data_IF_162736146121
#
_entry.id   IF_162736146121
#
_cell.length_a   1.000
_cell.length_b   1.000
_cell.length_c   1.000
_cell.angle_alpha   90.00
_cell.angle_beta   90.00
_cell.angle_gamma   90.00
#
_symmetry.space_group_name_H-M   'P 1'
#
loop_
_entity.id
_entity.type
_entity.pdbx_description
1 polymer ?
#
# COMPACT_ATOMS: atom_id res chain seq x y z
N UNK A 1 16.13 2.43 11.33
CA UNK A 1 16.75 3.29 10.04
C UNK A 1 16.05 4.89 10.68
N UNK A 2 16.75 5.59 11.03
CA UNK A 2 16.39 7.11 10.96
C UNK A 2 15.35 7.58 9.48
N UNK A 3 14.36 8.32 10.15
CA UNK A 3 13.87 9.36 9.07
C UNK A 3 14.92 10.18 8.28
N UNK A 4 14.89 10.11 6.89
CA UNK A 4 15.92 11.39 6.17
C UNK A 4 16.08 12.73 6.25
N UNK A 5 14.91 12.89 7.01
CA UNK A 5 14.80 14.97 7.41
C UNK A 5 14.68 14.75 8.19
N UNK A 6 14.55 15.94 9.51
CA UNK A 6 13.77 16.26 10.49
C UNK A 6 12.77 17.01 10.56
N UNK A 7 12.64 17.87 9.11
CA UNK A 7 11.72 18.75 8.50
C UNK A 7 10.78 18.14 8.89
N UNK A 8 9.29 17.74 9.49
CA UNK A 8 7.96 17.32 9.79
C UNK A 8 7.08 17.44 8.11
N UNK A 9 7.28 18.69 7.73
CA UNK A 9 6.04 18.66 6.62
C UNK A 9 6.48 18.17 5.66
N UNK A 10 7.87 18.62 5.45
CA UNK A 10 8.54 17.69 4.03
C UNK A 10 8.95 16.75 4.12
N UNK A 11 9.11 15.38 5.66
CA UNK A 11 8.80 14.36 5.31
C UNK A 11 7.39 13.85 4.81
N UNK A 12 6.59 14.34 5.56
CA UNK A 12 4.61 13.84 5.06
C UNK A 12 4.37 14.23 4.11
N UNK A 13 5.16 14.89 3.18
CA UNK A 13 5.32 15.24 1.49
C UNK A 13 5.95 13.98 0.95
N UNK A 14 6.85 13.54 1.32
CA UNK A 14 8.39 12.96 0.87
C UNK A 14 7.79 11.54 0.73
N UNK A 15 6.96 11.12 2.23
CA UNK A 15 6.23 9.72 2.26
C UNK A 15 5.14 9.56 1.58
N UNK A 16 4.38 10.66 1.48
CA UNK A 16 2.93 10.67 0.04
C UNK A 16 3.58 10.60 -1.13
N UNK A 17 4.64 11.26 -1.55
CA UNK A 17 6.00 10.76 -3.20
C UNK A 17 6.84 11.31 -2.97
N UNK A 18 7.47 10.45 -2.85
CA UNK A 18 9.31 10.30 -3.03
C UNK A 18 9.47 10.85 -4.10
N UNK A 19 10.29 12.27 -3.87
CA UNK A 19 10.76 12.68 -5.41
C UNK A 19 12.15 13.30 -4.56
N UNK A 20 13.34 13.88 -5.99
CA UNK A 20 14.03 14.67 -5.90
C UNK A 20 15.16 14.13 -5.72
N UNK A 21 16.02 14.33 -4.36
CA UNK A 21 17.48 14.11 -4.25
C UNK A 21 17.59 12.85 -3.05
N UNK A 22 15.95 13.33 -1.96
CA UNK A 22 15.86 12.24 -1.47
C UNK A 22 14.82 11.13 -1.56
N UNK A 23 14.55 10.78 -2.87
CA UNK A 23 13.85 9.86 -3.00
C UNK A 23 13.83 8.64 -2.55
N UNK A 24 15.39 7.94 -3.15
CA UNK A 24 15.67 6.88 -2.76
C UNK A 24 16.25 6.15 -1.24
N UNK A 25 16.39 7.18 -0.30
CA UNK A 25 16.55 7.25 0.91
C UNK A 25 15.23 7.14 1.37
N UNK A 26 14.25 7.82 1.11
CA UNK A 26 12.97 7.42 1.58
C UNK A 26 12.41 6.40 1.21
N UNK A 27 12.61 5.86 0.13
CA UNK A 27 12.15 4.76 -0.43
C UNK A 27 12.25 3.76 0.48
N UNK A 28 13.72 3.56 0.65
CA UNK A 28 14.63 3.15 1.32
C UNK A 28 13.88 2.61 3.22
N UNK A 29 13.71 3.70 3.53
CA UNK A 29 13.24 3.92 4.91
C UNK A 29 11.71 4.24 5.12
N UNK A 30 10.89 4.30 4.26
CA UNK A 30 9.42 3.81 4.03
C UNK A 30 9.60 2.32 4.38
N UNK A 31 10.35 1.66 3.21
CA UNK A 31 9.92 -0.01 3.18
C UNK A 31 10.64 -0.75 4.37
N UNK A 32 11.83 -0.36 5.11
CA UNK A 32 12.28 -0.58 6.07
C UNK A 32 11.56 -0.28 7.64
N UNK A 33 10.78 0.73 7.55
CA UNK A 33 9.97 1.11 8.68
C UNK A 33 8.40 -0.11 8.44
N UNK A 34 7.84 -0.25 7.39
CA UNK A 34 6.91 -0.71 7.13
C UNK A 34 6.88 -2.74 6.74
N UNK A 35 8.12 -2.74 6.89
CA UNK A 35 8.35 -4.36 5.95
C UNK A 35 7.29 -5.30 6.53
N UNK A 36 7.61 -5.39 8.11
CA UNK A 36 6.70 -6.00 8.92
C UNK A 36 4.90 -5.91 8.48
N UNK A 37 4.57 -4.95 8.10
CA UNK A 37 3.28 -4.35 8.15
C UNK A 37 2.96 -5.20 7.18
N UNK A 38 3.54 -4.61 5.95
CA UNK A 38 3.53 -4.74 4.12
C UNK A 38 3.59 -6.39 4.26
N UNK A 39 4.79 -7.44 5.18
CA UNK A 39 4.43 -8.77 4.72
C UNK A 39 3.32 -9.86 5.28
N UNK A 40 2.89 -8.50 6.34
CA UNK A 40 1.76 -9.04 7.09
C UNK A 40 0.04 -9.03 6.16
N UNK A 41 0.29 -7.91 5.46
CA UNK A 41 -1.05 -7.61 4.70
C UNK A 41 -0.55 -8.01 2.87
N UNK A 42 0.37 -8.61 3.32
CA UNK A 42 0.70 -10.18 2.17
C UNK A 42 0.34 -11.26 2.48
N UNK A 43 0.08 -11.53 3.94
CA UNK A 43 0.43 -12.79 4.21
C UNK A 43 -1.63 -12.89 4.49
N UNK A 44 -2.46 -11.60 4.29
CA UNK A 44 -3.85 -12.04 4.38
C UNK A 44 -4.26 -11.85 2.83
N UNK A 45 -3.01 -12.03 2.09
CA UNK A 45 -3.65 -11.94 0.23
C UNK A 45 -4.39 -13.31 0.28
N UNK A 46 -5.71 -13.54 -0.30
CA UNK A 46 -5.92 -14.91 -0.74
C UNK A 46 -5.86 -15.33 -2.23
N UNK A 47 -4.04 -15.88 -1.91
CA UNK A 47 -3.37 -15.87 -2.95
C UNK A 47 -3.57 -17.23 -3.83
N UNK A 48 -4.40 -18.21 -2.97
CA UNK A 48 -4.78 -19.52 -3.64
C UNK A 48 -5.58 -19.46 -4.97
N UNK A 49 -4.85 -19.98 -6.31
CA UNK A 49 -5.36 -19.78 -7.46
C UNK A 49 -5.27 -18.47 -8.22
N UNK A 50 -4.89 -17.50 -7.36
CA UNK A 50 -4.57 -16.20 -8.34
C UNK A 50 -3.70 -15.81 -9.34
N UNK A 51 -4.38 -15.25 -10.45
CA UNK A 51 -3.30 -14.94 -12.09
C UNK A 51 -2.49 -13.33 -11.61
N UNK A 52 -3.84 -12.67 -11.35
CA UNK A 52 -3.50 -11.61 -11.90
C UNK A 52 -3.90 -10.62 -10.30
N UNK A 53 -2.96 -9.80 -9.90
CA UNK A 53 -3.01 -9.02 -8.67
C UNK A 53 -2.10 -7.09 -9.13
N UNK A 54 -2.98 -6.65 -8.48
CA UNK A 54 -3.08 -5.41 -8.99
C UNK A 54 -2.58 -4.84 -7.47
N UNK A 55 -1.59 -4.04 -7.27
CA UNK A 55 -1.03 -2.81 -5.90
C UNK A 55 -0.99 -1.57 -6.16
N UNK A 56 -1.40 -0.80 -5.37
CA UNK A 56 -1.32 0.70 -5.11
C UNK A 56 -0.80 1.02 -4.52
N UNK A 57 0.24 2.09 -4.60
CA UNK A 57 0.89 2.48 -3.69
C UNK A 57 2.16 1.42 -3.64
N UNK A 58 2.76 0.90 -4.48
CA UNK A 58 3.77 -0.12 -4.25
C UNK A 58 5.25 0.52 -3.44
N UNK A 59 5.38 1.78 -3.95
CA UNK A 59 6.89 2.16 -3.65
C UNK A 59 8.17 1.65 -3.93
N UNK A 60 8.90 1.10 -3.72
CA UNK A 60 9.83 0.69 -3.79
C UNK A 60 10.10 -0.91 -5.11
N UNK A 61 8.73 -1.19 -4.17
CA UNK A 61 9.06 -2.91 -4.91
C UNK A 61 9.76 -3.53 -4.14
N UNK A 62 10.44 -3.66 -3.03
CA UNK A 62 11.80 -4.36 -2.38
C UNK A 62 10.77 -5.41 -1.61
N UNK A 63 9.40 -5.78 -1.79
CA UNK A 63 8.56 -6.40 -0.97
C UNK A 63 8.27 -7.90 -1.85
N UNK A 64 7.93 -7.43 -3.30
CA UNK A 64 8.25 -8.33 -4.58
C UNK A 64 8.85 -9.31 -4.50
N UNK A 65 9.94 -9.94 -4.05
CA UNK A 65 10.27 -11.58 -3.59
C UNK A 65 9.52 -11.68 -2.85
N UNK A 66 9.28 -11.36 -1.36
CA UNK A 66 8.04 -11.68 -0.29
C UNK A 66 7.27 -12.71 -0.94
N UNK A 67 6.37 -11.49 -2.04
CA UNK A 67 5.04 -11.87 -2.59
C UNK A 67 5.27 -13.02 -3.19
N UNK A 68 6.13 -12.94 -4.79
CA UNK A 68 6.29 -13.94 -5.45
C UNK A 68 6.82 -15.36 -4.89
N UNK A 69 7.76 -15.09 -3.56
CA UNK A 69 7.94 -16.54 -2.97
C UNK A 69 6.47 -17.51 -2.20
N UNK A 70 5.52 -16.74 -2.30
CA UNK A 70 4.64 -17.06 -2.47
C UNK A 70 2.98 -17.51 -3.18
N UNK A 71 3.26 -16.86 -4.26
CA UNK A 71 2.92 -16.91 -5.37
C UNK A 71 3.51 -16.62 -6.90
N UNK A 72 4.32 -17.93 -7.22
CA UNK A 72 5.28 -17.63 -7.86
C UNK A 72 4.65 -17.63 -10.00
N UNK A 73 3.44 -18.09 -9.41
CA UNK A 73 2.62 -18.02 -11.05
C UNK A 73 2.07 -16.45 -10.78
N UNK A 74 2.00 -15.87 -10.38
CA UNK A 74 1.52 -14.41 -10.17
C UNK A 74 1.81 -13.57 -11.65
N UNK A 75 0.88 -12.98 -12.01
CA UNK A 75 0.84 -11.67 -13.08
C UNK A 75 0.57 -10.30 -12.08
N UNK A 76 1.93 -9.48 -11.56
CA UNK A 76 1.59 -8.35 -10.48
C UNK A 76 1.61 -7.27 -11.54
N UNK A 77 0.68 -6.50 -11.27
CA UNK A 77 0.31 -4.98 -11.95
C UNK A 77 0.59 -3.99 -10.82
N UNK A 78 1.33 -3.21 -10.66
CA UNK A 78 1.51 -2.30 -9.63
C UNK A 78 1.39 -0.56 -10.33
N UNK A 79 0.89 0.18 -9.52
CA UNK A 79 0.18 1.59 -10.12
C UNK A 79 1.05 2.39 -8.80
N UNK A 80 2.15 3.65 -9.25
CA UNK A 80 2.72 4.14 -7.90
C UNK A 80 2.85 5.64 -8.21
N UNK A 81 2.52 6.74 -7.60
CA UNK A 81 2.92 8.27 -8.19
C UNK A 81 4.25 8.44 -8.20
N UNK A 82 5.14 8.06 -7.94
CA UNK A 82 6.51 8.51 -7.43
C UNK A 82 7.01 7.89 -8.73
N UNK A 83 8.15 8.38 -9.77
CA UNK A 83 8.72 8.15 -11.32
C UNK A 83 10.47 7.43 -10.38
N UNK A 84 10.56 7.79 -9.23
CA UNK A 84 11.78 7.56 -8.72
C UNK A 84 11.15 6.07 -8.01
N UNK A 85 10.38 6.12 -7.06
CA UNK A 85 10.03 4.82 -7.25
C UNK A 85 9.51 3.52 -7.95
N UNK A 86 9.22 3.91 -8.84
CA UNK A 86 8.93 3.11 -9.82
C UNK A 86 10.22 2.63 -10.92
N UNK A 87 11.85 3.70 -11.09
CA UNK A 87 12.48 3.26 -11.08
C UNK A 87 13.45 2.03 -10.27
N UNK A 88 13.75 2.86 -9.07
CA UNK A 88 14.23 1.89 -7.82
C UNK A 88 13.37 0.56 -7.80
N UNK A 89 12.03 0.09 -8.03
CA UNK A 89 11.23 -0.58 -8.00
C UNK A 89 11.93 -1.87 -9.63
N UNK A 90 11.96 -1.33 -11.00
CA UNK A 90 11.97 -1.25 -11.81
C UNK A 90 13.51 -1.94 -11.40
N UNK A 91 14.70 -1.44 -11.21
CA UNK A 91 16.08 -1.82 -11.00
C UNK A 91 15.93 -2.92 -10.14
N UNK A 92 15.29 -2.92 -8.66
CA UNK A 92 15.05 -3.91 -7.97
C UNK A 92 14.62 -5.30 -8.50
N UNK A 93 14.07 -5.55 -9.63
CA UNK A 93 12.91 -6.68 -9.55
C UNK A 93 13.17 -6.63 -11.31
N UNK A 94 14.67 -6.40 -12.22
CA UNK A 94 15.10 -6.60 -13.30
C UNK A 94 14.56 -8.03 -13.75
N UNK A 95 14.74 -8.98 -12.91
CA UNK A 95 14.27 -10.34 -13.61
C UNK A 95 12.37 -10.93 -13.76
N UNK A 96 11.51 -9.98 -12.32
CA UNK A 96 10.33 -10.16 -12.83
C UNK A 96 9.91 -9.23 -14.17
N UNK A 97 10.25 -8.06 -14.35
CA UNK A 97 10.04 -7.37 -15.47
C UNK A 97 10.72 -7.83 -16.71
N UNK A 98 11.75 -8.52 -16.92
CA UNK A 98 11.89 -9.52 -18.06
C UNK A 98 11.35 -10.34 -17.85
N UNK A 99 10.77 -11.42 -17.53
CA UNK A 99 10.12 -12.08 -17.08
C UNK A 99 8.66 -11.95 -17.63
N UNK A 100 8.06 -10.87 -17.82
CA UNK A 100 6.88 -10.02 -17.99
C UNK A 100 6.14 -10.59 -16.55
N UNK A 101 6.13 -10.88 -15.57
CA UNK A 101 5.53 -11.21 -14.14
C UNK A 101 5.16 -10.24 -13.87
N UNK A 102 6.06 -8.72 -13.65
CA UNK A 102 5.50 -8.02 -12.84
C UNK A 102 5.58 -6.28 -14.21
N UNK A 103 4.96 -5.78 -13.60
CA UNK A 103 4.51 -4.57 -14.80
C UNK A 103 4.19 -3.09 -13.77
N UNK A 104 4.99 -1.82 -14.13
CA UNK A 104 5.30 -0.62 -12.95
C UNK A 104 4.27 0.32 -13.70
N UNK A 105 3.29 0.21 -13.16
CA UNK A 105 2.81 1.60 -14.31
C UNK A 105 2.99 3.10 -13.60
N UNK A 106 3.16 4.29 -14.33
CA UNK A 106 2.94 5.25 -13.06
C UNK A 106 1.43 6.32 -13.64
N UNK A 107 0.99 6.52 -12.38
CA UNK A 107 -0.01 6.84 -12.22
C UNK A 107 -0.39 7.34 -10.83
N UNK A 108 -1.05 8.52 -10.95
CA UNK A 108 -2.09 9.58 -9.32
C UNK A 108 -2.55 8.44 -8.81
N UNK A 109 -2.51 7.97 -7.48
CA UNK A 109 -3.90 7.27 -6.91
C UNK A 109 -4.93 7.54 -6.44
N UNK A 110 -5.15 8.52 -6.92
CA UNK A 110 -6.31 9.15 -6.74
C UNK A 110 -7.71 8.99 -8.12
N UNK A 111 -6.13 8.81 -9.48
CA UNK A 111 -6.81 8.40 -10.43
C UNK A 111 -6.29 7.38 -11.35
N UNK A 112 -6.90 5.95 -11.38
CA UNK A 112 -6.00 5.10 -11.87
C UNK A 112 -6.44 5.27 -13.24
N UNK A 113 -4.96 4.68 -13.57
CA UNK A 113 -5.08 4.42 -15.36
C UNK A 113 -6.03 3.45 -15.65
N UNK A 114 -6.56 3.71 -16.82
CA UNK A 114 -7.56 2.86 -17.87
C UNK A 114 -6.79 2.06 -18.01
N UNK A 115 -6.99 0.76 -16.48
CA UNK A 115 -7.37 -0.84 -16.53
C UNK A 115 -8.44 -1.39 -16.98
N UNK A 116 -8.33 -2.26 -17.56
CA UNK A 116 -9.65 -3.20 -17.84
C UNK A 116 -10.73 -3.18 -16.59
N UNK A 117 -11.69 -3.56 -16.63
CA UNK A 117 -12.84 -3.84 -15.83
C UNK A 117 -12.45 -5.10 -15.46
N UNK A 118 -12.69 -5.57 -14.23
CA UNK A 118 -12.84 -7.18 -13.70
C UNK A 118 -11.42 -8.20 -14.42
N UNK A 119 -10.36 -7.54 -13.97
CA UNK A 119 -9.39 -8.40 -14.58
C UNK A 119 -8.43 -8.15 -13.17
N UNK A 120 -8.54 -7.98 -12.07
CA UNK A 120 -7.86 -8.81 -11.06
C UNK A 120 -8.60 -9.47 -10.13
N UNK A 121 -7.91 -10.73 -9.64
CA UNK A 121 -8.50 -11.39 -8.58
C UNK A 121 -8.61 -10.98 -7.30
N UNK A 122 -6.88 -10.05 -7.44
CA UNK A 122 -6.96 -9.60 -5.78
C UNK A 122 -6.80 -8.44 -6.10
N UNK A 123 -6.28 -7.21 -5.15
CA UNK A 123 -6.02 -5.54 -5.04
C UNK A 123 -5.79 -5.63 -3.36
N UNK A 124 -4.53 -5.06 -3.74
CA UNK A 124 -4.28 -4.59 -2.23
C UNK A 124 -3.55 -3.10 -2.24
N UNK A 125 -3.52 -2.55 -1.18
CA UNK A 125 -2.23 -1.46 -0.87
C UNK A 125 -2.00 -1.15 0.56
N UNK A 126 -1.25 -0.29 0.72
CA UNK A 126 -0.81 -0.70 2.07
C UNK A 126 0.23 0.54 2.51
N UNK A 127 -0.89 1.68 3.82
CA UNK A 127 -0.57 2.84 3.70
C UNK A 127 -0.89 4.04 2.76
N UNK A 128 -1.72 3.83 2.03
CA UNK A 128 -1.65 4.82 0.98
C UNK A 128 -3.15 5.07 1.40
N UNK A 129 -3.85 4.63 1.60
CA UNK A 129 -5.57 5.76 1.85
C UNK A 129 -5.34 7.19 2.26
N UNK A 130 -4.67 7.16 3.14
CA UNK A 130 -4.38 8.30 3.86
C UNK A 130 -3.97 9.80 3.20
N UNK A 131 -3.72 9.35 1.73
CA UNK A 131 -3.37 10.22 0.77
C UNK A 131 -4.58 10.64 -0.06
N UNK A 132 -5.59 9.82 -0.17
CA UNK A 132 -6.66 10.04 -1.06
C UNK A 132 -7.92 11.14 -0.36
N UNK A 133 -8.12 11.97 -1.58
CA UNK A 133 -9.22 13.14 -1.05
C UNK A 133 -10.80 12.76 -1.31
N UNK A 134 -10.82 11.81 -2.07
CA UNK A 134 -12.15 10.96 -2.35
C UNK A 134 -12.46 9.21 -2.38
N UNK A 135 -12.06 9.32 -1.08
CA UNK A 135 -11.84 7.99 -0.90
C UNK A 135 -13.19 6.77 -0.95
N UNK A 136 -14.39 7.17 -1.00
CA UNK A 136 -14.90 6.88 -1.95
C UNK A 136 -14.97 6.67 -3.61
N UNK A 137 -14.93 7.61 -3.99
CA UNK A 137 -14.69 7.41 -5.17
C UNK A 137 -13.20 6.33 -5.63
N UNK A 138 -12.47 6.43 -4.81
CA UNK A 138 -11.23 5.14 -4.93
C UNK A 138 -11.76 3.95 -4.50
N UNK A 139 -12.26 4.22 -3.81
CA UNK A 139 -12.87 1.84 -3.39
C UNK A 139 -13.99 1.91 -4.65
N UNK A 140 -14.82 2.36 -5.43
CA UNK A 140 -15.31 2.58 -6.34
C UNK A 140 -14.18 2.02 -7.84
N UNK A 141 -13.25 2.53 -8.00
CA UNK A 141 -12.55 2.18 -9.10
C UNK A 141 -11.79 1.11 -8.32
N UNK A 142 -11.88 1.01 -7.83
CA UNK A 142 -11.06 -0.60 -7.24
C UNK A 142 -12.20 -1.76 -7.26
N UNK A 143 -13.04 -1.62 -6.93
CA UNK A 143 -14.09 -2.49 -7.13
C UNK A 143 -14.78 -2.67 -8.62
N UNK A 144 -14.58 -1.65 -9.41
CA UNK A 144 -14.69 -1.81 -11.05
C UNK A 144 -13.30 -2.74 -11.45
N UNK A 145 -12.33 -2.80 -10.87
CA UNK A 145 -11.59 -3.72 -11.27
C UNK A 145 -10.94 -4.88 -10.81
N UNK A 146 -11.42 -4.89 -9.71
CA UNK A 146 -12.02 -6.56 -9.12
C UNK A 146 -13.18 -6.96 -10.28
N UNK A 147 -12.57 -8.77 -10.39
CA UNK A 147 -13.94 -9.81 -10.66
C UNK A 147 -14.72 -10.42 -9.85
N UNK A 148 -15.69 -10.77 -10.33
CA UNK A 148 -16.79 -11.09 -9.18
C UNK A 148 -16.05 -12.21 -8.20
N UNK A 149 -16.34 -11.82 -7.47
CA UNK A 149 -15.53 -12.76 -6.12
C UNK A 149 -14.06 -12.40 -5.66
N UNK A 150 -13.75 -11.03 -6.06
CA UNK A 150 -12.23 -10.55 -5.74
C UNK A 150 -11.96 -9.86 -4.72
N UNK A 151 -10.69 -9.39 -4.33
CA UNK A 151 -11.26 -9.85 -3.21
C UNK A 151 -9.98 -8.37 -3.24
N UNK A 152 -10.56 -7.28 -2.36
CA UNK A 152 -9.45 -6.08 -2.12
C UNK A 152 -8.93 -5.53 -0.51
N UNK A 153 -7.44 -5.74 0.16
CA UNK A 153 -6.83 -5.88 1.15
C UNK A 153 -6.29 -4.45 1.24
N UNK A 154 -6.60 -4.03 2.33
CA UNK A 154 -6.10 -2.79 3.01
C UNK A 154 -5.29 -2.39 4.53
N UNK A 155 -3.96 -2.70 3.81
CA UNK A 155 -3.24 -2.69 5.36
C UNK A 155 -2.66 -1.24 5.63
N UNK A 156 -3.06 -0.82 7.09
CA UNK A 156 -2.51 0.45 7.57
C UNK A 156 -2.50 0.87 9.07
N UNK A 157 -1.68 1.70 9.33
CA UNK A 157 -1.57 2.08 10.66
C UNK A 157 -2.91 2.79 11.11
N UNK A 158 -3.08 2.38 13.11
CA UNK A 158 -4.22 3.06 13.36
C UNK A 158 -4.59 4.66 13.48
N UNK A 159 -5.71 5.28 12.99
CA UNK A 159 -6.01 6.03 13.24
C UNK A 159 -5.16 7.23 14.62
N UNK A 160 -5.53 6.72 15.91
CA UNK A 160 -4.87 6.91 17.08
C UNK A 160 -3.38 7.13 16.68
N UNK A 161 -2.71 5.97 16.40
CA UNK A 161 -1.06 6.07 16.34
C UNK A 161 -0.94 6.99 15.21
N UNK A 162 -1.25 7.17 13.82
CA UNK A 162 -0.97 8.00 12.99
C UNK A 162 -1.16 9.49 13.70
N UNK A 163 -2.56 9.59 13.97
CA UNK A 163 -2.13 11.64 14.36
C UNK A 163 -1.22 12.33 15.41
N UNK A 164 -0.64 11.34 16.46
CA UNK A 164 -0.02 11.64 16.99
C UNK A 164 1.58 11.74 16.10
N UNK A 165 1.30 11.56 15.05
CA UNK A 165 3.42 11.37 14.44
C UNK A 165 3.29 13.00 13.67
N UNK A 166 4.70 13.77 14.11
CA UNK A 166 4.25 15.28 13.27
C UNK A 166 3.70 15.81 12.19
N UNK A 167 4.68 14.28 11.55
CA UNK A 167 4.44 14.81 10.02
C UNK A 167 3.71 14.12 9.50
N UNK A 168 2.53 13.51 10.37
CA UNK A 168 1.07 13.25 9.00
C UNK A 168 0.28 14.58 9.16
N UNK A 169 0.06 15.17 10.03
CA UNK A 169 -0.56 16.85 10.26
C UNK A 169 -1.05 17.29 9.44
N UNK A 170 -0.35 17.18 8.35
CA UNK A 170 -1.12 18.32 6.85
C UNK A 170 -0.94 17.32 5.72
N UNK A 171 -1.04 16.65 5.79
CA UNK A 171 -0.70 15.48 4.69
C UNK A 171 -1.65 14.03 4.89
N UNK A 172 -1.99 13.61 5.79
CA UNK A 172 -2.58 12.37 6.04
C UNK A 172 -3.53 12.53 6.50
N UNK A 173 -4.76 11.69 5.92
CA UNK A 173 -6.07 11.78 6.43
C UNK A 173 -6.74 10.55 7.15
N UNK A 174 -6.55 10.21 8.20
CA UNK A 174 -6.80 8.86 8.71
C UNK A 174 -8.81 8.88 8.68
N UNK A 175 -8.80 7.53 9.05
CA UNK A 175 -10.30 6.84 8.94
C UNK A 175 -10.49 5.90 10.25
N UNK A 176 -11.29 5.40 10.90
CA UNK A 176 -11.52 4.55 11.75
C UNK A 176 -11.65 3.30 10.88
N UNK A 177 -12.05 2.10 11.14
CA UNK A 177 -12.33 0.89 10.95
C UNK A 177 -13.59 0.99 10.61
N UNK A 178 -14.71 1.31 11.43
CA UNK A 178 -16.10 1.64 11.29
C UNK A 178 -16.19 2.78 9.48
N UNK A 179 -15.48 3.63 10.00
CA UNK A 179 -15.45 4.87 8.70
C UNK A 179 -15.66 4.04 7.09
N UNK A 180 -14.17 3.49 7.21
CA UNK A 180 -13.86 2.54 6.33
C UNK A 180 -14.56 1.36 6.08
N UNK A 181 -15.26 1.19 6.91
CA UNK A 181 -16.14 -0.40 6.67
C UNK A 181 -18.07 0.65 5.92
N UNK A 182 -18.09 1.49 6.35
CA UNK A 182 -18.85 1.94 5.89
C UNK A 182 -18.72 2.26 4.34
N UNK A 183 -17.48 3.21 4.10
CA UNK A 183 -17.43 3.27 2.73
C UNK A 183 -17.16 2.29 2.01
N UNK A 184 -16.42 1.10 2.10
CA UNK A 184 -16.28 -0.29 1.00
C UNK A 184 -17.61 -0.48 1.42
N UNK A 185 -18.56 -0.73 2.14
CA UNK A 185 -19.40 -1.58 2.01
C UNK A 185 -20.60 -0.17 1.06
N UNK A 186 -20.42 0.64 1.27
CA UNK A 186 -21.42 1.58 0.40
C UNK A 186 -20.87 1.56 -1.30
N UNK A 187 -19.93 1.42 -1.54
CA UNK A 187 -19.38 1.47 -2.82
C UNK A 187 -19.92 -0.46 -3.41
N UNK A 188 -20.65 -1.36 -2.39
CA UNK A 188 -20.82 -2.44 -3.00
C UNK A 188 -19.65 -3.98 -2.51
N UNK A 189 -18.91 -3.50 -1.71
CA UNK A 189 -18.03 -4.99 -1.37
C UNK A 189 -18.70 -5.68 -0.15
N UNK A 190 -18.60 -6.51 -0.06
CA UNK A 190 -19.03 -7.30 1.02
C UNK A 190 -17.96 -8.18 2.24
N UNK A 191 -18.35 -8.65 2.74
CA UNK A 191 -17.54 -9.90 3.71
C UNK A 191 -16.59 -8.97 4.54
N UNK A 192 -16.92 -7.60 5.09
CA UNK A 192 -15.59 -7.03 5.74
C UNK A 192 -14.83 -8.21 6.76
N UNK A 193 -13.70 -8.21 6.38
CA UNK A 193 -12.72 -8.56 7.67
C UNK A 193 -11.84 -7.79 8.27
N UNK A 194 -11.34 -7.81 9.29
CA UNK A 194 -10.76 -6.69 10.37
C UNK A 194 -9.52 -7.23 11.31
N UNK A 195 -8.46 -7.64 10.77
CA UNK A 195 -7.21 -8.15 11.96
C UNK A 195 -6.84 -7.00 12.19
N UNK A 196 -6.26 -6.88 13.55
CA UNK A 196 -5.37 -6.02 14.11
C UNK A 196 -4.00 -6.35 14.71
N UNK A 197 -2.92 -6.03 14.45
CA UNK A 197 -2.03 -6.64 14.77
C UNK A 197 -0.94 -5.88 15.99
N UNK A 198 0.27 -5.69 16.42
CA UNK A 198 1.03 -5.30 16.76
C UNK A 198 2.34 -5.42 16.56
N UNK A 199 2.93 -4.27 16.34
CA UNK A 199 4.72 -4.14 16.19
C UNK A 199 5.22 -3.07 16.95
N UNK A 200 6.98 -3.77 17.37
CA UNK A 200 7.57 -2.56 17.51
C UNK A 200 8.67 -2.27 16.47
N UNK A 201 8.46 -0.44 17.19
CA UNK A 201 9.44 -0.20 16.17
C UNK A 201 10.36 0.81 16.96
N UNK A 202 11.63 1.02 16.27
CA UNK A 202 12.24 1.28 17.01
C UNK A 202 12.23 3.01 16.85
N UNK A 203 12.68 3.70 18.16
CA UNK A 203 12.67 5.39 18.22
C UNK A 203 13.78 6.07 17.92
N UNK A 204 13.81 7.11 17.79
CA UNK A 204 14.82 8.06 17.41
C UNK A 204 15.60 7.86 18.87
N UNK A 205 15.37 7.50 19.91
CA UNK A 205 15.65 7.49 21.31
C UNK A 205 16.87 6.29 21.49
N UNK A 206 16.78 5.04 21.07
CA UNK A 206 17.07 3.88 20.79
C UNK A 206 15.88 2.92 21.79
N UNK A 207 15.26 3.43 21.78
CA UNK A 207 14.15 3.05 22.63
C UNK A 207 13.08 2.34 21.60
N UNK A 208 12.11 0.71 21.80
CA UNK A 208 10.88 0.74 21.45
C UNK A 208 9.96 1.11 21.80
N UNK A 209 9.01 1.50 20.40
CA UNK A 209 7.37 1.33 21.27
C UNK A 209 6.74 0.48 19.76
N UNK A 210 5.11 0.07 20.82
CA UNK A 210 4.09 -0.50 20.00
C UNK A 210 3.54 0.35 18.67
N UNK A 211 3.24 -0.31 17.89
CA UNK A 211 2.20 0.74 16.80
C UNK A 211 1.75 -0.39 16.58
N UNK A 212 0.72 -0.34 16.50
CA UNK A 212 -0.77 -1.21 16.10
C UNK A 212 -0.98 -0.85 14.29
N UNK A 213 -1.26 -1.69 13.55
CA UNK A 213 -1.88 -1.65 12.55
C UNK A 213 -2.95 -2.33 11.89
N UNK A 214 -3.71 -2.38 10.93
CA UNK A 214 -4.75 -3.22 10.54
C UNK A 214 -5.06 -3.46 9.06
N UNK A 215 -5.01 -4.69 8.85
CA UNK A 215 -5.41 -4.95 7.87
C UNK A 215 -7.22 -5.65 7.41
N UNK A 216 -7.70 -4.78 6.35
CA UNK A 216 -9.12 -4.97 6.32
C UNK A 216 -8.51 -6.01 4.75
N UNK A 217 -9.88 -6.53 5.01
CA UNK A 217 -10.11 -7.27 3.64
C UNK A 217 -12.08 -7.40 3.71
N UNK A 218 -12.01 -7.30 1.93
CA UNK A 218 -13.19 -7.42 1.95
C UNK A 218 -13.27 -7.69 -0.02
N UNK A 219 -14.63 -8.24 -0.07
CA UNK A 219 -15.23 -9.35 -1.23
C UNK A 219 -15.88 -8.34 -2.25
N UNK A 220 -15.51 -8.93 -3.45
CA UNK A 220 -16.79 -8.31 -4.15
C UNK A 220 -17.90 -8.96 -4.71
#
# INVERSE_FOLDING_TARGET
MLPPTTDNLLLGRQLRCPEGALAKEVGAYIFASNRNMIERSIDCLPLSGVKQLLEIGFGNGAHLPYLFAKAPHLHYTGIERSEAMIADATALNTALVEQGKAVFLHALTEELPPLPYESFEVCFCVNTYYFITDLRAYFAQVYSLLRQGGSFVLGAIGKEFGERMPFTKEVFTFYTPDCLKELLLSVGFTAFDLQIFMEEIPTKRGTTIERPFQVITVRK
#
